data_IF_232904271376
#
_entry.id   IF_232904271376
#
_cell.length_a   1.000
_cell.length_b   1.000
_cell.length_c   1.000
_cell.angle_alpha   90.00
_cell.angle_beta   90.00
_cell.angle_gamma   90.00
#
_symmetry.space_group_name_H-M   'P 1'
#
loop_
_entity.id
_entity.type
_entity.pdbx_description
1 polymer ?
#
# COMPACT_ATOMS: atom_id res chain seq x y z
N UNK A 1 -42.05 13.04 19.41
CA UNK A 1 -40.85 14.40 19.97
C UNK A 1 -39.57 14.20 19.90
N UNK A 2 -39.76 13.25 21.17
CA UNK A 2 -38.28 12.90 21.78
C UNK A 2 -37.46 11.68 20.95
N UNK A 3 -38.29 11.04 20.29
CA UNK A 3 -37.72 9.81 19.56
C UNK A 3 -36.95 10.65 18.03
N UNK A 4 -37.45 11.31 17.92
CA UNK A 4 -37.37 12.44 16.49
C UNK A 4 -36.06 12.74 16.56
N UNK A 5 -36.08 13.85 17.76
CA UNK A 5 -34.78 14.75 17.90
C UNK A 5 -33.49 13.70 17.94
N UNK A 6 -33.66 12.47 18.79
CA UNK A 6 -32.65 12.29 19.48
C UNK A 6 -32.36 10.95 18.23
N UNK A 7 -33.17 10.65 17.12
CA UNK A 7 -32.85 10.33 15.63
C UNK A 7 -31.60 11.71 14.99
N UNK A 8 -32.48 12.36 14.61
CA UNK A 8 -31.39 14.03 14.58
C UNK A 8 -30.61 14.10 14.86
N UNK A 9 -30.56 14.02 16.01
CA UNK A 9 -28.98 14.35 17.23
C UNK A 9 -28.20 12.99 16.59
N UNK A 10 -28.12 11.69 16.70
CA UNK A 10 -27.45 10.85 16.02
C UNK A 10 -26.70 11.06 15.01
N UNK A 11 -28.12 11.09 13.89
CA UNK A 11 -27.45 11.38 12.31
C UNK A 11 -26.24 12.22 12.09
N UNK A 12 -26.85 13.70 12.79
CA UNK A 12 -25.78 14.65 12.84
C UNK A 12 -24.42 14.91 13.51
N UNK A 13 -24.66 13.60 14.55
CA UNK A 13 -22.82 13.37 15.11
C UNK A 13 -22.68 12.43 14.03
N UNK A 14 -23.22 11.16 13.17
CA UNK A 14 -22.65 10.46 12.55
C UNK A 14 -22.27 11.59 10.64
N UNK A 15 -22.92 12.72 10.93
CA UNK A 15 -22.47 13.21 9.45
C UNK A 15 -21.08 14.18 9.56
N UNK A 16 -21.27 14.59 11.00
CA UNK A 16 -20.10 15.09 11.81
C UNK A 16 -18.70 14.60 11.96
N UNK A 17 -19.30 13.38 12.34
CA UNK A 17 -17.76 12.47 11.87
C UNK A 17 -17.19 11.76 10.94
N UNK A 18 -17.91 12.06 9.84
CA UNK A 18 -17.50 11.73 8.85
C UNK A 18 -16.80 12.35 8.11
N UNK A 19 -17.66 13.70 8.30
CA UNK A 19 -16.98 15.34 8.34
C UNK A 19 -15.72 15.44 8.38
N UNK A 20 -15.24 15.48 9.79
CA UNK A 20 -14.17 15.40 10.75
C UNK A 20 -13.63 14.38 10.68
N UNK A 21 -13.38 13.33 10.10
CA UNK A 21 -12.43 12.22 9.89
C UNK A 21 -11.32 12.23 9.79
N UNK A 22 -10.05 12.22 10.55
CA UNK A 22 -8.70 12.44 10.20
C UNK A 22 -7.84 12.02 9.67
N UNK A 23 -7.18 12.35 8.59
CA UNK A 23 -6.33 12.26 7.93
C UNK A 23 -4.70 11.91 8.59
N UNK A 24 -4.10 10.87 7.90
CA UNK A 24 -2.67 10.22 8.64
C UNK A 24 -2.08 9.42 7.57
N UNK A 25 -0.73 9.85 7.49
CA UNK A 25 -0.18 9.58 6.76
C UNK A 25 1.14 8.36 6.77
N UNK A 26 2.11 7.45 6.17
CA UNK A 26 2.90 6.60 6.51
C UNK A 26 3.99 6.73 5.43
N UNK A 27 5.36 7.19 5.73
CA UNK A 27 6.12 7.19 4.27
C UNK A 27 7.19 6.77 4.69
N UNK A 28 7.57 5.66 3.91
CA UNK A 28 9.54 5.24 4.04
C UNK A 28 9.90 5.15 2.55
N UNK A 29 10.80 5.18 2.82
CA UNK A 29 12.21 5.37 1.87
C UNK A 29 13.25 4.79 1.45
N UNK A 30 13.89 4.20 0.88
CA UNK A 30 14.70 3.10 0.65
C UNK A 30 15.77 3.33 -0.87
N UNK A 31 16.98 3.34 -0.86
CA UNK A 31 17.74 3.23 -1.78
C UNK A 31 17.95 1.67 -2.11
N UNK A 32 17.45 1.89 -4.04
CA UNK A 32 17.91 0.58 -3.96
C UNK A 32 19.19 0.71 -5.40
N UNK A 33 20.01 -0.01 -5.28
CA UNK A 33 21.23 0.06 -6.66
C UNK A 33 20.70 -0.99 -7.44
N UNK A 34 19.28 -0.48 -8.14
CA UNK A 34 18.57 -1.48 -9.79
C UNK A 34 17.87 -0.06 -10.24
N UNK A 35 17.82 0.33 -11.61
CA UNK A 35 17.46 0.61 -12.46
C UNK A 35 15.86 0.87 -12.19
N UNK A 36 14.60 2.07 -12.32
CA UNK A 36 13.16 1.61 -11.99
C UNK A 36 13.01 0.33 -12.42
N UNK A 37 13.41 0.35 -14.21
CA UNK A 37 12.56 -0.49 -14.74
C UNK A 37 13.14 -2.42 -13.98
N UNK A 38 14.03 -2.43 -13.41
CA UNK A 38 14.45 -3.85 -12.72
C UNK A 38 13.10 -3.22 -11.14
N UNK A 39 13.30 -2.40 -10.70
CA UNK A 39 12.99 -2.73 -9.35
C UNK A 39 11.11 -2.91 -10.21
N UNK A 40 10.44 -1.86 -11.42
CA UNK A 40 9.81 -1.93 -11.71
C UNK A 40 8.94 -3.76 -12.35
N UNK A 41 9.80 -4.71 -12.54
CA UNK A 41 9.88 -5.84 -12.99
C UNK A 41 8.90 -6.41 -11.91
N UNK A 42 9.70 -6.59 -10.59
CA UNK A 42 9.06 -7.21 -9.90
C UNK A 42 7.32 -6.60 -8.99
N UNK A 43 7.62 -5.15 -8.75
CA UNK A 43 6.55 -4.09 -8.06
C UNK A 43 5.69 -4.58 -9.20
N UNK A 44 5.84 -4.49 -10.50
CA UNK A 44 4.55 -4.43 -11.42
C UNK A 44 4.13 -5.74 -11.93
N UNK A 45 4.83 -6.79 -11.04
CA UNK A 45 4.04 -8.74 -11.48
C UNK A 45 3.47 -8.70 -10.37
N UNK A 46 2.07 -8.79 -9.91
CA UNK A 46 1.73 -9.47 -9.17
C UNK A 46 1.96 -11.44 -8.85
N UNK A 47 1.92 -11.51 -9.72
CA UNK A 47 2.37 -12.94 -9.79
C UNK A 47 3.72 -13.36 -8.94
N UNK A 48 4.44 -12.34 -9.41
CA UNK A 48 6.19 -12.44 -8.36
C UNK A 48 5.34 -12.24 -6.68
N UNK A 49 4.61 -11.76 -5.90
CA UNK A 49 4.67 -11.16 -4.92
C UNK A 49 4.93 -11.87 -3.96
N UNK A 50 4.44 -13.51 -4.12
CA UNK A 50 4.45 -14.54 -3.04
C UNK A 50 6.11 -14.79 -3.00
N UNK A 51 6.99 -14.74 -3.80
CA UNK A 51 8.27 -14.80 -4.21
C UNK A 51 9.19 -14.15 -3.23
N UNK A 52 9.10 -12.99 -2.88
CA UNK A 52 10.13 -11.61 -2.57
C UNK A 52 9.02 -11.08 -1.32
N UNK A 53 8.13 -11.26 -1.20
CA UNK A 53 7.20 -9.75 -0.36
C UNK A 53 6.66 -10.70 1.02
N UNK A 54 7.22 -10.16 2.54
CA UNK A 54 7.09 -11.12 3.32
C UNK A 54 5.46 -10.79 4.31
N UNK A 55 5.10 -9.75 3.56
CA UNK A 55 4.06 -9.51 3.92
C UNK A 55 2.48 -8.95 2.93
N UNK A 56 2.37 -9.63 1.55
CA UNK A 56 1.82 -9.50 0.80
C UNK A 56 1.64 -11.05 -0.10
N UNK A 57 0.90 -11.74 0.52
CA UNK A 57 1.25 -13.79 0.48
C UNK A 57 0.69 -13.81 -1.20
N UNK A 58 -0.23 -13.07 -1.74
CA UNK A 58 -0.51 -12.98 -3.07
C UNK A 58 -1.59 -11.92 -3.60
N UNK A 59 -1.32 -11.71 -4.72
CA UNK A 59 -1.87 -10.50 -5.37
C UNK A 59 -2.41 -11.09 -6.59
N UNK A 60 -3.84 -10.78 -6.55
CA UNK A 60 -4.75 -11.41 -7.90
C UNK A 60 -5.07 -10.12 -8.62
N UNK A 61 -5.38 -10.24 -9.97
CA UNK A 61 -5.79 -9.37 -10.73
C UNK A 61 -4.96 -8.68 -11.63
N UNK A 62 -5.69 -7.51 -12.33
CA UNK A 62 -4.40 -6.75 -13.39
C UNK A 62 -4.56 -5.73 -12.52
N UNK A 63 -2.74 -5.10 -12.97
CA UNK A 63 -2.43 -3.46 -12.58
C UNK A 63 -3.02 -2.97 -13.78
N UNK A 64 -3.97 -2.65 -13.98
CA UNK A 64 -4.81 -1.25 -14.94
C UNK A 64 -5.44 -0.83 -13.92
N UNK A 65 -5.34 0.58 -14.40
CA UNK A 65 -6.16 1.90 -13.57
C UNK A 65 -8.21 1.91 -13.65
N UNK A 66 -8.60 1.41 -12.33
CA UNK A 66 -9.43 0.96 -12.44
C UNK A 66 -10.23 -0.08 -11.92
N UNK A 67 -9.10 -0.83 -12.31
CA UNK A 67 -9.08 -2.74 -11.64
C UNK A 67 -9.35 -2.96 -10.81
N UNK A 68 -9.58 -4.00 -9.95
CA UNK A 68 -10.14 -4.23 -8.37
C UNK A 68 -8.89 -5.43 -8.40
N UNK A 69 -7.73 -5.26 -7.47
CA UNK A 69 -7.10 -6.48 -7.14
C UNK A 69 -7.39 -7.31 -6.06
N UNK A 70 -7.02 -8.48 -6.06
CA UNK A 70 -7.19 -9.38 -4.27
C UNK A 70 -6.04 -9.62 -4.12
N UNK A 71 -5.87 -9.17 -3.27
CA UNK A 71 -4.56 -9.22 -2.03
C UNK A 71 -4.64 -10.09 -1.06
N UNK A 72 -3.79 -11.25 -0.61
CA UNK A 72 -4.16 -11.80 0.66
C UNK A 72 -2.46 -11.31 1.30
N UNK A 73 -3.00 -10.84 2.88
CA UNK A 73 -2.09 -10.11 3.09
C UNK A 73 -1.87 -10.86 5.01
N UNK A 74 -0.10 -11.29 5.36
CA UNK A 74 -0.35 -11.19 6.58
C UNK A 74 0.70 -10.84 7.46
N UNK A 75 -0.20 -9.02 7.96
CA UNK A 75 0.41 -8.50 8.83
C UNK A 75 2.00 -9.31 10.12
N UNK A 76 2.45 -8.56 10.55
CA UNK A 76 3.34 -8.87 11.73
C UNK A 76 2.34 -9.55 12.66
N UNK A 77 1.63 -8.64 13.17
CA UNK A 77 1.01 -8.12 14.33
C UNK A 77 -0.40 -8.76 14.06
N UNK A 78 -1.04 -9.49 14.05
CA UNK A 78 -2.78 -10.21 13.78
C UNK A 78 -3.24 -11.33 12.89
N UNK A 79 -4.01 -11.16 11.97
CA UNK A 79 -5.00 -12.72 11.46
C UNK A 79 -4.48 -12.04 9.87
N UNK A 80 -4.37 -13.22 9.38
CA UNK A 80 -4.13 -13.31 7.68
C UNK A 80 -5.73 -12.41 7.04
N UNK A 81 -5.61 -11.50 6.60
CA UNK A 81 -6.71 -11.28 5.85
C UNK A 81 -6.82 -10.96 4.21
N UNK A 82 -7.74 -11.03 3.36
CA UNK A 82 -7.78 -10.66 2.05
C UNK A 82 -8.33 -9.00 2.04
N UNK A 83 -7.68 -7.99 0.71
CA UNK A 83 -7.58 -6.78 1.38
C UNK A 83 -8.25 -6.68 -0.69
N UNK A 84 -9.13 -6.00 -1.16
CA UNK A 84 -9.61 -5.79 -2.35
C UNK A 84 -9.31 -4.33 -2.71
N UNK A 85 -8.27 -3.54 -3.14
CA UNK A 85 -7.98 -2.40 -3.71
C UNK A 85 -8.12 -2.40 -5.32
N UNK A 86 -8.67 -0.92 -5.46
CA UNK A 86 -8.93 -0.47 -6.54
C UNK A 86 -7.49 0.01 -6.89
N UNK A 87 -6.87 0.02 -8.11
CA UNK A 87 -5.61 0.16 -8.82
C UNK A 87 -6.17 1.87 -9.53
N UNK A 88 -5.39 3.10 -8.74
CA UNK A 88 -6.17 4.03 -8.82
C UNK A 88 -4.62 4.70 -10.24
N UNK A 89 -3.44 4.34 -9.76
CA UNK A 89 -2.46 4.96 -11.23
C UNK A 89 -1.43 3.34 -11.22
N UNK A 90 -1.17 3.06 -12.47
CA UNK A 90 -0.28 2.20 -13.07
C UNK A 90 0.83 3.19 -14.12
N UNK A 91 1.90 3.99 -13.52
CA UNK A 91 2.72 3.96 -14.41
C UNK A 91 4.30 3.28 -14.39
N UNK A 92 4.46 2.51 -15.52
CA UNK A 92 5.76 1.77 -15.57
C UNK A 92 7.29 2.48 -15.19
N UNK A 93 7.49 1.44 -14.08
CA UNK A 93 9.29 2.67 -13.49
C UNK A 93 8.82 3.53 -12.92
N UNK A 94 7.22 4.34 -12.79
CA UNK A 94 7.67 5.00 -11.92
C UNK A 94 6.72 5.59 -10.72
N UNK A 95 5.48 4.63 -10.75
CA UNK A 95 4.91 4.68 -9.73
C UNK A 95 3.32 3.57 -10.34
N UNK A 96 3.33 2.96 -8.85
CA UNK A 96 1.96 2.17 -8.56
C UNK A 96 1.19 2.91 -7.55
N UNK A 97 0.02 3.15 -7.74
CA UNK A 97 -1.41 3.13 -6.51
C UNK A 97 -2.24 2.57 -6.79
N UNK A 98 -2.79 2.29 -5.37
CA UNK A 98 -4.53 1.35 -5.06
C UNK A 98 -4.56 2.11 -4.08
N UNK A 99 -5.78 2.15 -3.76
CA UNK A 99 -7.11 2.80 -2.88
C UNK A 99 -7.49 1.09 -1.84
N UNK A 100 -7.21 1.27 -0.94
CA UNK A 100 -8.18 0.44 -0.06
C UNK A 100 -9.38 0.93 0.35
N UNK A 101 -10.21 -0.20 1.01
CA UNK A 101 -11.33 0.69 1.36
C UNK A 101 -11.93 -0.98 2.04
N UNK A 102 -12.24 -0.42 3.55
CA UNK A 102 -13.10 -1.42 4.42
C UNK A 102 -14.25 -0.79 4.35
N UNK A 103 -15.18 -1.64 4.00
CA UNK A 103 -17.07 -1.99 4.14
C UNK A 103 -17.30 -0.53 3.27
N UNK A 104 -17.47 0.43 3.51
CA UNK A 104 -17.65 1.84 3.56
C UNK A 104 -17.07 3.21 3.15
N UNK A 105 -16.89 4.03 1.70
CA UNK A 105 -16.07 4.52 2.07
C UNK A 105 -15.81 5.75 3.38
N UNK A 106 -14.63 6.06 3.81
CA UNK A 106 -14.18 6.92 4.38
C UNK A 106 -14.53 6.24 6.14
N UNK A 107 -15.00 4.95 6.09
CA UNK A 107 -14.35 4.39 7.25
C UNK A 107 -13.01 3.84 7.81
N UNK A 108 -12.57 3.60 7.17
CA UNK A 108 -10.73 3.26 6.64
C UNK A 108 -10.44 3.11 5.27
N UNK A 109 -10.40 4.39 4.70
CA UNK A 109 -9.53 4.49 3.21
C UNK A 109 -7.98 4.06 3.69
N UNK A 110 -7.35 3.32 2.65
CA UNK A 110 -5.72 3.29 2.57
C UNK A 110 -5.21 3.41 1.27
N UNK A 111 -4.89 5.04 0.91
CA UNK A 111 -4.08 5.41 -0.53
C UNK A 111 -2.84 5.12 -0.43
N UNK A 112 -2.96 3.67 -1.45
CA UNK A 112 -1.09 2.88 -0.91
C UNK A 112 -0.36 3.61 -2.32
N UNK A 113 1.23 3.85 -2.42
CA UNK A 113 1.55 4.05 -3.21
C UNK A 113 3.16 3.99 -3.20
N UNK A 114 3.38 3.61 -4.50
CA UNK A 114 5.09 3.46 -4.71
C UNK A 114 5.48 4.25 -5.71
N UNK A 115 6.33 5.17 -5.60
CA UNK A 115 6.91 6.15 -6.38
C UNK A 115 8.51 5.65 -6.58
N UNK A 116 9.02 5.44 -8.14
CA UNK A 116 9.96 5.01 -8.28
C UNK A 116 11.02 6.35 -8.58
N UNK A 117 11.71 7.08 -8.16
CA UNK A 117 12.64 8.06 -8.50
C UNK A 117 13.81 8.12 -9.11
N UNK A 118 14.23 7.84 -10.03
CA UNK A 118 15.65 7.48 -10.55
C UNK A 118 16.81 8.45 -9.90
N UNK A 119 17.84 7.76 -9.10
CA UNK A 119 18.93 8.46 -8.88
C UNK A 119 20.05 8.30 -10.07
N UNK A 120 21.17 8.74 -9.95
CA UNK A 120 22.51 8.55 -10.33
C UNK A 120 22.72 7.23 -10.07
N UNK A 121 22.53 6.20 -10.74
CA UNK A 121 23.19 4.54 -10.71
C UNK A 121 21.69 3.32 -9.91
N UNK A 122 20.72 4.33 -9.52
CA UNK A 122 19.99 3.34 -8.75
C UNK A 122 18.67 4.12 -8.51
N UNK A 123 17.67 3.30 -8.01
CA UNK A 123 16.50 4.03 -7.75
C UNK A 123 16.17 4.44 -6.17
N UNK A 124 15.24 5.68 -6.27
CA UNK A 124 14.92 5.68 -4.64
C UNK A 124 13.68 5.05 -4.83
N UNK A 125 13.07 4.31 -4.08
CA UNK A 125 11.66 4.16 -3.59
C UNK A 125 11.35 4.68 -2.50
N UNK A 126 10.09 5.17 -2.77
CA UNK A 126 8.89 6.46 -1.78
C UNK A 126 7.99 5.77 -1.57
N UNK A 127 7.85 4.94 -0.37
CA UNK A 127 6.47 3.66 -0.51
C UNK A 127 6.15 4.67 1.04
N UNK A 128 4.52 4.89 0.87
CA UNK A 128 3.35 4.99 1.49
C UNK A 128 2.32 4.47 1.14
N UNK A 129 1.26 5.38 2.14
CA UNK A 129 -0.28 4.94 2.44
C UNK A 129 -0.92 6.11 3.12
N UNK A 130 -1.48 7.04 2.22
CA UNK A 130 -2.53 8.00 3.03
C UNK A 130 -3.73 7.15 2.97
N UNK A 131 -4.07 7.19 4.60
CA UNK A 131 -5.20 7.21 5.54
C UNK A 131 -6.19 8.04 5.80
N UNK A 132 -7.08 7.50 6.00
CA UNK A 132 -8.48 8.54 5.85
C UNK A 132 -9.46 7.56 5.88
N UNK A 133 -10.24 8.10 7.48
CA UNK A 133 -11.83 7.47 8.25
C UNK A 133 -11.84 7.88 9.54
N UNK A 134 -12.88 7.35 9.59
CA UNK A 134 -13.50 7.85 11.25
C UNK A 134 -12.78 6.36 12.35
N UNK A 135 -12.13 5.81 11.42
CA UNK A 135 -11.53 4.36 12.55
C UNK A 135 -10.15 4.96 12.99
N UNK A 136 -9.88 5.78 12.27
CA UNK A 136 -8.49 6.53 12.27
C UNK A 136 -7.84 7.22 13.86
N UNK A 137 -9.41 7.71 14.39
CA UNK A 137 -9.29 8.06 16.03
C UNK A 137 -8.95 6.99 16.99
N UNK A 138 -9.08 5.76 16.35
CA UNK A 138 -8.54 4.26 17.18
C UNK A 138 -7.40 4.02 17.20
N UNK A 139 -6.53 3.85 15.26
CA UNK A 139 -5.90 2.98 15.11
C UNK A 139 -4.85 3.98 15.17
N UNK A 140 -3.98 3.38 15.52
CA UNK A 140 -2.31 3.92 15.21
C UNK A 140 -1.93 3.35 14.04
N UNK A 141 -1.75 3.91 12.67
CA UNK A 141 -1.51 3.75 11.27
C UNK A 141 -0.06 3.60 11.50
N UNK A 142 0.98 4.46 12.53
CA UNK A 142 2.26 4.27 12.41
C UNK A 142 2.40 2.62 12.19
N UNK A 143 2.12 1.91 13.14
CA UNK A 143 2.76 0.62 13.00
C UNK A 143 2.67 -0.16 11.92
N UNK A 144 2.10 0.48 10.87
CA UNK A 144 2.11 -0.32 9.66
C UNK A 144 4.12 0.35 9.02
N UNK A 145 4.43 1.26 9.35
CA UNK A 145 6.07 1.45 9.27
C UNK A 145 6.80 0.61 9.23
N UNK A 146 7.04 -0.77 9.94
CA UNK A 146 7.41 -2.06 9.92
C UNK A 146 7.29 -2.72 8.98
N UNK A 147 5.96 -3.16 8.74
CA UNK A 147 5.76 -3.92 7.59
C UNK A 147 5.88 -3.22 5.78
N UNK A 148 5.94 -1.98 5.94
CA UNK A 148 6.56 -1.42 5.02
C UNK A 148 8.07 -1.42 4.55
N UNK A 149 9.22 -1.00 5.75
CA UNK A 149 10.28 -1.11 5.68
C UNK A 149 10.77 -2.56 5.70
N UNK A 150 10.05 -3.96 6.05
CA UNK A 150 10.64 -5.43 5.56
C UNK A 150 10.16 -5.46 4.13
N UNK A 151 9.03 -4.77 3.58
CA UNK A 151 8.29 -5.31 2.10
C UNK A 151 9.56 -4.25 1.73
N UNK A 152 10.34 -3.33 1.52
CA UNK A 152 11.08 -2.39 0.86
C UNK A 152 12.54 -2.94 0.94
N UNK A 153 12.61 -3.60 2.08
CA UNK A 153 14.37 -4.33 1.88
C UNK A 153 14.02 -6.01 1.23
N UNK A 154 13.38 -6.61 1.62
CA UNK A 154 13.06 -7.77 0.47
C UNK A 154 12.99 -7.69 -1.06
N UNK A 155 12.13 -6.54 -1.18
CA UNK A 155 12.23 -5.54 -2.71
C UNK A 155 13.23 -5.49 -2.83
N UNK A 156 14.08 -4.58 -2.27
CA UNK A 156 15.91 -4.37 -2.56
C UNK A 156 16.62 -5.60 -2.49
N UNK A 157 16.69 -6.67 -1.52
CA UNK A 157 17.02 -7.79 -1.92
C UNK A 157 17.02 -8.70 -3.05
N UNK A 158 16.13 -8.51 -3.19
CA UNK A 158 15.81 -9.59 -4.47
C UNK A 158 15.59 -9.04 -5.73
N UNK A 159 15.88 -7.59 -6.03
CA UNK A 159 16.59 -7.18 -7.13
C UNK A 159 17.94 -6.79 -7.25
N UNK A 160 18.64 -6.51 -6.43
CA UNK A 160 19.86 -6.29 -6.33
C UNK A 160 20.54 -7.91 -6.25
N UNK A 161 20.14 -8.87 -5.95
CA UNK A 161 20.64 -10.43 -5.74
C UNK A 161 20.92 -10.42 -7.61
N UNK A 162 20.22 -10.03 -8.27
CA UNK A 162 19.73 -10.27 -9.77
C UNK A 162 19.26 -11.58 -10.28
N UNK A 163 19.17 -11.73 -11.77
CA UNK A 163 18.85 -13.24 -11.99
C UNK A 163 20.12 -14.12 -11.76
N UNK A 164 20.05 -15.24 -11.18
CA UNK A 164 21.03 -15.91 -10.55
C UNK A 164 22.01 -16.63 -12.00
N UNK A 165 22.92 -15.95 -11.74
CA UNK A 165 24.09 -16.34 -13.20
C UNK A 165 24.32 -14.90 -13.91
N UNK A 166 24.92 -14.57 -13.68
CA UNK A 166 26.52 -14.24 -14.12
C UNK A 166 27.58 -13.62 -13.36
N UNK A 167 28.65 -13.86 -13.19
CA UNK A 167 29.77 -13.48 -12.17
C UNK A 167 29.94 -12.22 -12.63
N UNK A 168 30.54 -11.55 -11.55
CA UNK A 168 31.21 -10.18 -11.46
C UNK A 168 32.61 -10.20 -12.35
N UNK A 169 32.39 -9.74 -13.69
CA UNK A 169 33.65 -10.12 -14.24
C UNK A 169 33.91 -8.70 -14.73
N UNK A 170 34.80 -7.89 -14.05
CA UNK A 170 35.59 -7.07 -14.30
C UNK A 170 36.69 -6.86 -13.23
#
# INVERSE_FOLDING_TARGET
MTILLAVALVAALLAAAFLFAPRQEVVTKVEIDATPAQVWALLGDPGSYRDWNPFILSMEGELAEGATLVNRMRPETGSEMTFRPVVLKVAPARELRWLGRLFLPRIFDGEHYFILDGCQGGTRLVHGENFHGVLLWFIDVKRFAGDFDRMNAALKARVEAGPIGLGKGR
#
